data_IF_767906763870
#
_entry.id   IF_767906763870
#
_cell.length_a   1.000
_cell.length_b   1.000
_cell.length_c   1.000
_cell.angle_alpha   90.00
_cell.angle_beta   90.00
_cell.angle_gamma   90.00
#
_symmetry.space_group_name_H-M   'P 1'
#
loop_
_entity.id
_entity.type
_entity.pdbx_description
1 polymer ?
#
# COMPACT_ATOMS: atom_id res chain seq x y z
N UNK A 1 -5.75 16.63 4.68
CA UNK A 1 -4.07 16.57 4.12
C UNK A 1 -4.13 16.68 2.27
N UNK A 2 -4.32 15.85 1.69
CA UNK A 2 -4.49 15.78 0.39
C UNK A 2 -5.33 17.39 -0.24
N UNK A 3 -6.44 17.78 0.50
CA UNK A 3 -7.14 18.74 0.03
C UNK A 3 -6.34 20.02 0.37
N UNK A 4 -5.16 20.10 0.87
CA UNK A 4 -4.11 20.91 1.27
C UNK A 4 -2.97 20.82 -0.28
N UNK A 5 -2.31 19.36 -0.24
CA UNK A 5 -1.73 19.23 -0.42
C UNK A 5 -1.87 19.45 -2.52
N UNK A 6 -3.32 19.19 -2.74
CA UNK A 6 -3.92 19.61 -3.94
C UNK A 6 -3.59 20.92 -4.96
N UNK A 7 -3.96 22.08 -4.40
CA UNK A 7 -3.68 22.73 -4.55
C UNK A 7 -2.32 23.88 -4.44
N UNK A 8 -1.27 23.15 -3.48
CA UNK A 8 -0.07 23.31 -3.82
C UNK A 8 0.80 22.64 -4.70
N UNK A 9 0.34 21.58 -5.27
CA UNK A 9 0.57 21.09 -6.31
C UNK A 9 0.66 21.92 -7.67
N UNK A 10 -0.79 22.13 -7.67
CA UNK A 10 -1.50 22.83 -9.11
C UNK A 10 -0.80 24.24 -8.69
N UNK A 11 -0.69 24.64 -8.21
CA UNK A 11 0.42 26.43 -7.99
C UNK A 11 1.74 26.07 -8.52
N UNK A 12 2.35 24.68 -7.81
CA UNK A 12 3.74 24.68 -7.64
C UNK A 12 3.87 24.36 -9.57
N UNK A 13 3.02 23.38 -10.28
CA UNK A 13 3.03 23.14 -11.90
C UNK A 13 3.40 24.12 -12.66
N UNK A 14 3.08 25.52 -12.01
CA UNK A 14 3.75 26.94 -12.79
C UNK A 14 5.25 27.03 -13.01
N UNK A 15 5.98 26.53 -11.75
CA UNK A 15 7.35 26.43 -11.76
C UNK A 15 8.18 25.73 -13.16
N UNK A 16 7.69 24.63 -13.43
CA UNK A 16 7.55 23.75 -14.64
C UNK A 16 8.84 23.03 -14.09
N UNK A 17 8.72 21.94 -12.36
CA UNK A 17 9.87 21.77 -11.91
C UNK A 17 9.11 20.47 -11.66
N UNK A 18 8.51 19.08 -12.67
CA UNK A 18 8.14 17.88 -12.07
C UNK A 18 8.42 17.12 -11.01
N UNK A 19 9.85 17.11 -10.36
CA UNK A 19 10.39 16.75 -8.96
C UNK A 19 9.88 16.98 -7.94
N UNK A 20 9.22 19.22 -7.67
CA UNK A 20 8.68 19.39 -7.41
C UNK A 20 7.34 19.22 -6.74
N UNK A 21 6.80 18.66 -8.29
CA UNK A 21 5.04 18.17 -8.34
C UNK A 21 5.02 16.95 -7.11
N UNK A 22 5.83 16.01 -7.61
CA UNK A 22 5.64 14.67 -6.99
C UNK A 22 6.06 14.93 -5.93
N UNK A 23 7.03 15.40 -5.17
CA UNK A 23 7.61 15.63 -3.99
C UNK A 23 6.13 16.45 -3.14
N UNK A 24 5.81 17.40 -4.10
CA UNK A 24 4.55 17.73 -2.24
C UNK A 24 3.38 16.34 -2.29
N UNK A 25 3.48 15.76 -3.70
CA UNK A 25 1.88 14.71 -3.16
C UNK A 25 2.72 13.99 -2.69
N UNK A 26 3.72 13.22 -3.00
CA UNK A 26 4.58 11.87 -1.94
C UNK A 26 4.73 12.52 -0.02
N UNK A 27 5.06 14.25 0.05
CA UNK A 27 5.28 14.63 1.13
C UNK A 27 3.70 14.12 2.05
N UNK A 28 2.26 14.44 1.06
CA UNK A 28 1.19 14.17 2.07
C UNK A 28 0.94 12.66 2.00
N UNK A 29 1.46 12.31 0.73
CA UNK A 29 0.61 10.70 0.96
C UNK A 29 1.98 9.88 2.08
N UNK A 30 3.12 10.19 2.52
CA UNK A 30 3.77 9.42 3.64
C UNK A 30 3.43 9.96 5.06
N UNK A 31 2.92 11.38 5.27
CA UNK A 31 2.33 11.96 6.21
C UNK A 31 1.30 11.53 6.68
N UNK A 32 0.19 10.74 6.06
CA UNK A 32 -0.95 10.46 5.81
C UNK A 32 -0.38 8.16 6.53
N UNK A 33 0.52 7.94 5.88
CA UNK A 33 1.04 6.61 5.63
C UNK A 33 1.34 6.49 7.47
N UNK A 34 2.16 7.34 7.41
CA UNK A 34 2.82 7.22 8.81
C UNK A 34 1.78 7.73 10.23
N UNK A 35 1.11 8.51 10.12
CA UNK A 35 0.15 8.89 11.20
C UNK A 35 -0.58 7.85 11.54
N UNK A 36 -1.41 7.26 10.10
CA UNK A 36 -2.31 5.92 10.29
C UNK A 36 -1.87 4.83 10.55
N UNK A 37 -0.59 4.44 10.65
CA UNK A 37 0.51 3.30 10.96
C UNK A 37 0.18 3.40 12.49
N UNK A 38 1.39 4.57 12.82
CA UNK A 38 1.52 4.85 14.22
C UNK A 38 0.28 4.84 14.79
N UNK A 39 -1.06 5.58 14.89
CA UNK A 39 -2.31 5.58 15.47
C UNK A 39 -2.65 3.75 15.63
N UNK A 40 -2.29 3.66 14.78
CA UNK A 40 -3.14 1.50 14.81
C UNK A 40 -2.32 0.81 16.19
N UNK A 41 -0.83 1.47 15.72
CA UNK A 41 0.09 0.35 16.73
C UNK A 41 -0.08 0.87 17.77
N UNK A 42 -0.50 2.28 18.30
CA UNK A 42 -0.56 2.93 19.71
C UNK A 42 -1.98 2.43 20.45
N UNK A 43 -2.73 2.24 19.26
CA UNK A 43 -4.04 1.52 19.63
C UNK A 43 -4.12 -0.38 19.95
N UNK A 44 -2.91 -0.88 19.50
CA UNK A 44 -2.75 -1.96 19.47
C UNK A 44 -1.74 -2.07 21.04
N UNK A 45 -0.82 -1.44 21.22
CA UNK A 45 0.06 -1.43 22.23
C UNK A 45 -1.20 -1.30 23.30
N UNK A 46 -2.02 0.08 23.27
CA UNK A 46 -2.80 0.30 24.59
C UNK A 46 -4.01 -0.85 25.07
N UNK A 47 -3.94 -2.12 23.97
CA UNK A 47 -4.92 -3.24 23.81
C UNK A 47 -3.98 -4.36 24.61
N UNK A 48 -2.68 -4.30 23.88
CA UNK A 48 -1.86 -5.39 24.65
C UNK A 48 -0.88 -5.31 26.36
N UNK A 49 -1.20 -3.54 27.00
CA UNK A 49 -0.56 -3.52 27.84
C UNK A 49 -1.28 -3.33 28.83
N UNK A 50 -2.38 -2.76 28.73
CA UNK A 50 -3.56 -2.13 29.61
C UNK A 50 -4.59 -2.70 29.96
N UNK A 51 -5.00 -4.06 28.73
CA UNK A 51 -6.22 -4.68 28.80
C UNK A 51 -5.88 -5.94 29.51
N UNK A 52 -7.06 -6.42 30.32
CA UNK A 52 -6.70 -7.55 31.15
C UNK A 52 -6.09 -9.06 30.00
N UNK A 53 -5.71 -9.63 30.67
CA UNK A 53 -4.98 -10.55 29.13
C UNK A 53 -6.27 -11.47 28.94
N UNK A 54 -7.47 -11.54 30.08
CA UNK A 54 -8.19 -12.57 29.40
C UNK A 54 -9.25 -11.27 28.26
N UNK A 55 -9.80 -11.19 28.63
CA UNK A 55 -10.35 -9.93 27.61
C UNK A 55 -9.26 -9.17 26.14
N UNK A 56 -8.24 -9.04 26.35
CA UNK A 56 -6.86 -8.82 24.88
C UNK A 56 -7.69 -9.32 23.71
N UNK A 57 -7.85 -10.84 24.11
CA UNK A 57 -8.10 -11.21 22.14
C UNK A 57 -9.32 -10.57 22.23
N UNK A 58 -9.89 -11.25 22.73
CA UNK A 58 -11.68 -10.68 22.11
C UNK A 58 -12.13 -8.91 21.83
N UNK A 59 -10.63 -8.20 22.71
CA UNK A 59 -10.77 -6.87 21.94
C UNK A 59 -9.92 -6.24 20.60
N UNK A 60 -8.98 -7.35 20.30
CA UNK A 60 -7.89 -7.53 19.49
C UNK A 60 -8.87 -7.69 17.68
N UNK A 61 -10.02 -8.60 18.53
CA UNK A 61 -10.97 -9.37 17.23
C UNK A 61 -12.06 -8.13 16.51
N UNK A 62 -12.17 -7.62 17.78
CA UNK A 62 -13.50 -6.59 18.00
C UNK A 62 -12.79 -5.14 17.60
N UNK A 63 -11.40 -4.40 17.80
CA UNK A 63 -10.47 -4.17 16.78
C UNK A 63 -10.31 -4.57 15.26
N UNK A 64 -10.14 -5.27 15.16
CA UNK A 64 -10.09 -5.86 13.72
C UNK A 64 -11.56 -5.31 13.28
N UNK A 65 -12.48 -6.02 13.72
CA UNK A 65 -13.78 -5.95 12.71
C UNK A 65 -14.23 -4.83 12.86
N UNK A 66 -13.89 -4.04 13.34
CA UNK A 66 -14.35 -2.17 13.59
C UNK A 66 -14.06 -1.50 12.86
N UNK A 67 -12.77 -1.86 12.40
CA UNK A 67 -11.69 -1.55 11.26
C UNK A 67 -12.48 -2.27 10.08
N UNK A 68 -12.26 -2.88 10.07
CA UNK A 68 -12.70 -3.89 8.72
C UNK A 68 -14.35 -3.26 8.34
N UNK A 69 -15.34 -2.96 9.42
CA UNK A 69 -16.69 -2.27 8.67
C UNK A 69 -16.45 -0.69 8.72
N UNK A 70 -15.35 -0.28 9.29
CA UNK A 70 -15.33 1.42 8.56
C UNK A 70 -14.87 1.57 7.62
N UNK A 71 -13.84 0.94 7.38
CA UNK A 71 -12.90 1.16 5.55
C UNK A 71 -14.46 0.17 5.02
N UNK A 72 -14.62 -0.46 4.82
CA UNK A 72 -15.33 -1.38 3.87
C UNK A 72 -16.94 0.23 4.01
N UNK A 73 -17.50 0.63 4.59
CA UNK A 73 -18.27 1.91 5.16
C UNK A 73 -17.55 2.59 4.10
N UNK A 74 -16.23 3.23 4.33
CA UNK A 74 -15.83 4.31 3.99
C UNK A 74 -15.12 4.30 2.57
N UNK A 75 -14.79 3.28 2.01
CA UNK A 75 -14.54 3.06 0.40
C UNK A 75 -15.88 2.53 -0.27
N UNK A 76 -17.25 1.89 -0.05
CA UNK A 76 -18.26 2.45 -0.71
C UNK A 76 -19.01 3.22 -0.79
N UNK A 77 -18.84 3.82 0.22
CA UNK A 77 -20.13 5.43 0.11
C UNK A 77 -18.88 6.51 -0.64
N UNK A 78 -17.45 6.12 -0.40
CA UNK A 78 -16.66 7.29 -1.17
C UNK A 78 -16.76 6.77 -2.81
N UNK A 79 -16.48 5.29 -2.72
CA UNK A 79 -16.27 4.97 -4.22
C UNK A 79 -17.50 5.03 -4.95
N UNK A 80 -19.39 4.98 -4.46
CA UNK A 80 -20.12 5.63 -4.89
C UNK A 80 -20.58 7.07 -5.30
N UNK A 81 -20.02 7.65 -4.75
CA UNK A 81 -19.61 9.43 -4.56
C UNK A 81 -18.93 9.81 -6.27
N UNK A 82 -17.08 9.23 -6.05
CA UNK A 82 -16.65 9.08 -6.81
C UNK A 82 -17.08 9.10 -8.46
N UNK A 83 -17.56 7.84 -8.30
CA UNK A 83 -17.86 6.96 -9.82
C UNK A 83 -19.01 7.65 -10.72
N UNK A 84 -20.15 8.41 -9.39
CA UNK A 84 -21.34 8.60 -9.99
C UNK A 84 -21.12 9.81 -10.63
N UNK A 85 -19.97 10.94 -10.20
CA UNK A 85 -19.47 12.39 -9.81
C UNK A 85 -18.26 12.28 -11.41
N UNK A 86 -17.89 11.49 -11.59
CA UNK A 86 -16.75 10.80 -12.36
C UNK A 86 -17.68 10.53 -13.47
N UNK A 87 -18.20 9.62 -13.56
CA UNK A 87 -18.72 9.23 -14.48
C UNK A 87 -19.85 10.16 -15.63
N UNK A 88 -20.41 10.99 -14.38
CA UNK A 88 -21.42 12.28 -14.82
C UNK A 88 -20.92 13.58 -15.91
N UNK A 89 -20.00 13.51 -14.65
CA UNK A 89 -18.70 14.90 -15.49
C UNK A 89 -18.45 14.68 -16.41
N UNK A 90 -18.29 13.54 -17.14
CA UNK A 90 -16.81 12.80 -18.15
C UNK A 90 -17.89 12.62 -19.20
N UNK A 91 -19.09 12.25 -18.86
CA UNK A 91 -19.83 11.95 -20.32
C UNK A 91 -20.53 13.65 -20.27
N UNK A 92 -20.62 14.58 -19.90
CA UNK A 92 -20.86 15.35 -19.87
C UNK A 92 -20.19 16.82 -20.68
N UNK A 93 -19.01 16.33 -20.79
CA UNK A 93 -17.55 16.50 -21.37
C UNK A 93 -17.98 16.29 -22.98
N UNK A 94 -17.85 14.75 -23.26
CA UNK A 94 -18.73 14.03 -24.30
C UNK A 94 -19.69 14.63 -25.10
N UNK A 95 -21.06 14.58 -24.08
CA UNK A 95 -22.00 15.85 -24.75
C UNK A 95 -22.30 17.03 -24.99
N UNK A 96 -21.47 17.84 -24.32
CA UNK A 96 -21.12 19.05 -24.61
C UNK A 96 -20.24 19.55 -25.51
N UNK A 97 -19.21 18.68 -26.01
CA UNK A 97 -17.83 19.29 -26.52
C UNK A 97 -16.84 20.05 -25.62
N UNK A 98 -16.96 20.09 -24.83
CA UNK A 98 -16.39 20.65 -23.67
C UNK A 98 -14.82 19.93 -23.18
N UNK A 99 -14.07 20.59 -22.85
CA UNK A 99 -13.16 19.70 -22.47
C UNK A 99 -13.22 19.27 -20.63
N UNK A 100 -12.09 18.58 -20.64
CA UNK A 100 -12.68 17.97 -19.33
C UNK A 100 -11.90 18.59 -18.02
N UNK A 101 -12.49 18.82 -16.81
CA UNK A 101 -12.26 19.97 -15.40
C UNK A 101 -12.48 20.78 -16.39
N UNK A 102 -13.74 21.26 -17.29
CA UNK A 102 -14.05 22.94 -17.40
C UNK A 102 -14.79 23.33 -16.77
N UNK A 103 -14.64 24.59 -15.91
CA UNK A 103 -15.31 25.03 -15.26
C UNK A 103 -16.70 25.57 -15.54
N UNK A 104 -17.58 25.58 -16.46
CA UNK A 104 -18.88 25.18 -17.31
C UNK A 104 -19.33 23.55 -17.00
N UNK A 105 -18.90 22.80 -16.47
CA UNK A 105 -19.71 21.73 -16.10
C UNK A 105 -19.51 21.25 -14.84
N UNK A 106 -21.00 21.67 -14.24
CA UNK A 106 -21.56 21.45 -12.67
C UNK A 106 -20.84 20.27 -11.71
N UNK A 107 -20.55 19.42 -12.81
CA UNK A 107 -20.19 18.14 -12.73
C UNK A 107 -18.73 18.46 -11.61
N UNK A 108 -17.71 18.79 -12.12
CA UNK A 108 -16.41 19.01 -11.80
C UNK A 108 -15.96 19.35 -10.37
N UNK A 109 -16.78 20.05 -9.60
CA UNK A 109 -16.79 20.10 -8.03
C UNK A 109 -16.87 19.26 -7.29
N UNK A 110 -17.99 18.41 -7.50
CA UNK A 110 -18.59 16.90 -7.13
C UNK A 110 -17.36 16.13 -7.09
N UNK A 111 -17.03 16.02 -8.63
CA UNK A 111 -15.77 15.14 -9.15
C UNK A 111 -14.61 15.03 -8.15
N UNK A 112 -14.39 16.61 -8.46
CA UNK A 112 -13.17 16.38 -7.22
C UNK A 112 -13.07 16.23 -5.81
N UNK A 113 -14.36 16.86 -5.23
CA UNK A 113 -15.01 16.22 -4.12
C UNK A 113 -14.67 14.70 -3.57
N UNK A 114 -15.36 13.98 -5.00
CA UNK A 114 -14.88 12.59 -4.77
C UNK A 114 -13.62 11.95 -4.93
N UNK A 115 -12.54 12.04 -5.71
CA UNK A 115 -11.67 11.81 -5.40
C UNK A 115 -11.35 11.96 -4.37
N UNK A 116 -11.15 13.13 -3.25
CA UNK A 116 -10.64 13.01 -2.03
C UNK A 116 -11.44 12.20 -1.42
N UNK A 117 -13.09 11.80 -1.84
CA UNK A 117 -13.62 10.86 -0.56
C UNK A 117 -13.71 9.60 -0.68
N UNK A 118 -13.24 9.35 -2.08
CA UNK A 118 -13.41 7.88 -2.01
C UNK A 118 -12.08 7.42 -2.49
N UNK A 119 -11.18 7.98 -3.70
CA UNK A 119 -9.73 7.89 -4.18
C UNK A 119 -8.84 7.69 -3.07
N UNK A 120 -8.99 9.00 -2.34
CA UNK A 120 -7.67 9.10 -1.03
C UNK A 120 -8.87 8.18 0.05
N UNK A 121 -9.52 9.42 0.66
CA UNK A 121 -10.11 8.31 2.42
C UNK A 121 -10.30 6.69 2.04
N UNK A 122 -11.18 6.68 0.92
CA UNK A 122 -11.46 4.63 0.67
C UNK A 122 -9.55 3.99 0.95
N UNK A 123 -9.05 3.96 0.14
CA UNK A 123 -7.56 3.21 0.23
C UNK A 123 -6.80 3.30 1.17
N UNK A 124 -7.02 4.53 1.78
CA UNK A 124 -6.56 5.03 3.13
C UNK A 124 -6.82 4.48 3.85
N UNK A 125 -8.07 4.04 4.49
CA UNK A 125 -8.60 3.56 5.68
C UNK A 125 -8.58 1.78 5.10
N UNK A 126 -8.40 1.26 4.16
CA UNK A 126 -8.06 0.13 3.63
C UNK A 126 -6.49 -0.12 4.06
N UNK A 127 -5.53 0.89 3.61
CA UNK A 127 -4.52 0.44 4.08
C UNK A 127 -4.42 0.34 5.69
N UNK A 128 -4.92 1.26 6.63
CA UNK A 128 -5.34 1.10 7.75
C UNK A 128 -5.69 0.02 8.21
N UNK A 129 -6.83 -0.72 8.15
CA UNK A 129 -7.69 -2.07 8.05
C UNK A 129 -6.45 -2.59 8.16
N UNK A 130 -5.88 -3.65 6.37
CA UNK A 130 -4.92 -4.37 6.18
C UNK A 130 -3.96 -4.60 6.81
N UNK A 131 -3.49 -3.36 7.45
CA UNK A 131 -2.56 -3.37 8.58
C UNK A 131 -3.06 -3.40 10.42
N UNK A 132 -4.44 -3.15 10.65
CA UNK A 132 -4.97 -3.87 11.58
C UNK A 132 -4.65 -5.30 11.90
N UNK A 133 -5.80 -5.63 10.62
CA UNK A 133 -6.40 -7.07 10.85
C UNK A 133 -5.27 -8.27 10.77
N UNK A 134 -3.93 -7.91 9.97
CA UNK A 134 -2.78 -8.48 9.90
C UNK A 134 -2.43 -8.60 11.21
N UNK A 135 -1.80 -7.87 11.43
CA UNK A 135 -1.30 -7.63 12.95
C UNK A 135 -2.29 -8.41 13.98
N UNK A 136 -3.34 -8.36 14.57
CA UNK A 136 -4.50 -9.09 14.87
C UNK A 136 -4.58 -10.70 14.35
N UNK A 137 -4.70 -11.08 13.59
CA UNK A 137 -4.31 -12.77 13.27
C UNK A 137 -3.04 -13.05 13.77
N UNK A 138 -1.68 -12.03 13.26
CA UNK A 138 -0.58 -13.18 13.61
C UNK A 138 -0.73 -12.92 15.59
N UNK A 139 -1.01 -12.27 16.23
CA UNK A 139 -1.73 -12.00 17.68
C UNK A 139 -2.30 -13.27 18.20
N UNK A 140 -3.67 -13.27 17.20
CA UNK A 140 -4.15 -14.71 17.48
C UNK A 140 -3.88 -16.07 17.03
N UNK A 141 -2.74 -16.16 16.11
CA UNK A 141 -2.32 -17.83 15.88
C UNK A 141 -1.26 -17.93 16.78
N UNK A 142 -0.27 -16.67 17.37
CA UNK A 142 0.49 -16.59 18.59
C UNK A 142 0.17 -16.93 19.40
N UNK A 143 -0.99 -16.57 20.09
CA UNK A 143 -1.92 -17.07 21.28
C UNK A 143 -2.17 -18.35 21.40
N UNK A 144 -2.95 -18.80 20.18
CA UNK A 144 -3.66 -19.69 20.25
C UNK A 144 -2.87 -21.49 19.26
N UNK A 145 -2.01 -21.19 18.61
CA UNK A 145 -1.21 -22.07 17.85
C UNK A 145 0.45 -22.48 18.42
N UNK A 146 0.78 -21.71 20.08
CA UNK A 146 1.62 -22.34 20.17
C UNK A 146 1.51 -22.21 21.79
N UNK A 147 1.79 -23.30 22.40
CA UNK A 147 1.74 -23.94 23.69
C UNK A 147 2.51 -22.71 25.16
N UNK A 148 3.46 -22.59 25.02
CA UNK A 148 4.56 -22.22 25.88
C UNK A 148 4.36 -20.84 25.89
N UNK A 149 3.94 -19.98 27.18
CA UNK A 149 3.96 -18.46 27.38
C UNK A 149 5.02 -17.81 27.29
N UNK A 150 6.48 -18.36 27.39
CA UNK A 150 7.67 -17.44 26.89
C UNK A 150 7.79 -17.31 25.71
N UNK A 151 7.51 -18.66 24.92
CA UNK A 151 7.48 -18.32 23.54
C UNK A 151 6.29 -17.08 23.11
N UNK A 152 5.28 -17.09 23.37
CA UNK A 152 4.25 -16.20 22.78
C UNK A 152 4.87 -15.29 23.27
N UNK A 153 5.49 -14.64 24.52
CA UNK A 153 5.60 -13.16 24.34
C UNK A 153 6.73 -12.78 23.58
N UNK A 154 8.00 -13.92 23.68
CA UNK A 154 9.20 -13.53 22.76
C UNK A 154 8.54 -12.83 21.46
N UNK A 155 7.29 -14.11 20.59
CA UNK A 155 6.82 -13.66 19.52
C UNK A 155 5.93 -12.36 19.25
N UNK A 156 5.43 -12.28 20.14
CA UNK A 156 4.52 -10.86 20.41
C UNK A 156 5.24 -9.71 20.00
N UNK A 157 6.66 -10.19 21.19
CA UNK A 157 7.85 -8.50 21.07
C UNK A 157 7.99 -8.78 20.06
N UNK A 158 8.57 -9.54 19.61
CA UNK A 158 9.38 -9.70 17.90
C UNK A 158 8.34 -9.03 16.88
N UNK A 159 7.00 -9.09 16.54
CA UNK A 159 6.34 -8.63 15.85
C UNK A 159 6.04 -6.81 16.19
N UNK A 160 5.72 -6.77 17.22
CA UNK A 160 5.42 -5.38 17.26
C UNK A 160 7.00 -4.22 17.34
N UNK A 161 7.86 -4.88 17.47
CA UNK A 161 8.99 -4.69 17.11
C UNK A 161 9.63 -4.44 15.64
N UNK A 162 9.71 -5.58 15.21
CA UNK A 162 9.43 -5.83 13.85
C UNK A 162 8.56 -4.30 12.89
N UNK A 163 6.83 -4.56 13.47
CA UNK A 163 6.56 -3.37 13.09
C UNK A 163 6.83 -1.48 12.76
N UNK A 164 7.11 -1.48 14.40
CA UNK A 164 8.37 -0.26 14.73
C UNK A 164 8.89 -0.02 14.12
N UNK A 165 10.38 -0.69 13.23
CA UNK A 165 10.84 -0.83 13.24
C UNK A 165 10.74 -0.89 11.31
N UNK A 166 10.17 -1.28 10.72
CA UNK A 166 9.37 -0.91 9.40
C UNK A 166 8.65 0.33 9.14
N UNK A 167 8.22 0.57 10.13
CA UNK A 167 7.85 2.54 10.02
C UNK A 167 8.69 3.22 9.87
N UNK A 168 9.71 2.98 10.61
CA UNK A 168 11.01 3.64 10.61
C UNK A 168 11.87 3.47 9.08
N UNK A 169 12.06 2.69 8.54
CA UNK A 169 12.47 1.74 7.34
C UNK A 169 11.76 2.58 6.44
N UNK A 170 10.37 2.73 6.43
CA UNK A 170 9.50 3.17 5.62
C UNK A 170 10.18 4.83 5.18
N UNK A 171 9.99 5.84 6.40
CA UNK A 171 10.71 6.62 6.98
C UNK A 171 11.99 6.96 5.75
N UNK A 172 13.00 6.18 6.80
CA UNK A 172 14.33 6.39 6.31
C UNK A 172 14.33 6.13 4.41
N UNK A 173 13.62 5.05 3.88
CA UNK A 173 13.59 4.93 2.38
C UNK A 173 12.86 6.24 1.81
N UNK A 174 12.18 6.72 2.42
CA UNK A 174 11.58 7.93 2.05
C UNK A 174 12.56 9.09 1.63
N UNK A 175 13.20 9.39 2.43
CA UNK A 175 14.60 10.06 2.20
C UNK A 175 15.10 9.83 1.36
N UNK A 176 16.07 8.48 1.51
CA UNK A 176 17.00 8.25 0.43
C UNK A 176 16.16 8.25 -0.69
N UNK A 177 14.97 7.55 -1.05
CA UNK A 177 14.48 7.91 -2.64
C UNK A 177 14.52 9.60 -3.05
N UNK A 178 14.36 10.02 -1.97
CA UNK A 178 14.41 12.21 -1.94
C UNK A 178 15.68 12.10 -2.81
N UNK A 179 17.05 11.82 -2.12
CA UNK A 179 17.90 12.41 -2.28
C UNK A 179 18.38 11.61 -3.68
N UNK A 180 18.14 10.62 -3.65
CA UNK A 180 18.51 9.51 -5.24
C UNK A 180 17.47 10.31 -6.68
N UNK A 181 16.27 10.88 -6.35
CA UNK A 181 15.28 11.12 -6.95
C UNK A 181 16.04 12.44 -7.62
N UNK A 182 16.32 13.27 -6.60
CA UNK A 182 17.03 14.61 -6.83
C UNK A 182 18.14 14.87 -7.09
N UNK A 183 18.81 13.81 -6.78
CA UNK A 183 20.35 13.63 -8.03
C UNK A 183 20.40 13.14 -9.18
N UNK A 184 19.28 12.39 -9.79
CA UNK A 184 19.20 12.05 -10.75
C UNK A 184 17.94 12.67 -11.75
N UNK A 185 16.99 13.60 -11.24
CA UNK A 185 16.57 14.32 -12.07
C UNK A 185 16.28 15.62 -11.90
N UNK A 186 17.08 16.67 -10.88
CA UNK A 186 16.83 17.34 -10.13
C UNK A 186 16.62 18.90 -10.99
N UNK A 187 17.77 18.10 -12.32
CA UNK A 187 17.64 19.42 -13.64
C UNK A 187 16.47 18.88 -14.51
N UNK A 188 15.87 18.28 -14.56
CA UNK A 188 15.05 17.26 -15.56
C UNK A 188 13.66 18.07 -15.70
N UNK A 189 13.64 18.38 -16.86
CA UNK A 189 12.17 18.99 -17.80
C UNK A 189 11.20 18.39 -17.48
N UNK A 190 11.23 16.86 -17.81
CA UNK A 190 10.59 15.86 -18.40
C UNK A 190 10.78 14.90 -17.38
N UNK A 191 9.93 13.98 -16.86
CA UNK A 191 10.61 12.90 -15.52
C UNK A 191 8.75 12.09 -16.23
N UNK A 192 9.32 10.63 -16.40
CA UNK A 192 8.56 9.38 -16.14
C UNK A 192 8.89 9.05 -14.58
N UNK A 193 7.36 9.62 -13.94
CA UNK A 193 7.15 9.75 -12.54
C UNK A 193 6.69 8.28 -11.85
N UNK A 194 6.31 7.58 -12.64
CA UNK A 194 6.95 5.41 -12.73
C UNK A 194 8.42 5.29 -12.34
N UNK A 195 9.14 5.87 -12.37
CA UNK A 195 10.54 5.74 -12.02
C UNK A 195 10.74 6.20 -10.92
N UNK A 196 10.54 7.91 -10.24
CA UNK A 196 11.06 7.83 -8.68
C UNK A 196 10.04 6.72 -7.45
N UNK A 197 9.07 6.48 -8.07
CA UNK A 197 7.31 5.75 -7.36
C UNK A 197 8.03 4.67 -7.54
N UNK A 198 8.51 3.40 -8.62
CA UNK A 198 9.04 2.30 -8.32
C UNK A 198 10.24 2.05 -7.48
N UNK A 199 11.46 3.27 -7.53
CA UNK A 199 12.49 3.50 -6.81
C UNK A 199 12.22 2.98 -5.57
N UNK A 200 11.35 3.83 -5.06
CA UNK A 200 10.75 4.12 -3.62
C UNK A 200 9.83 2.76 -3.22
N UNK A 201 9.45 2.23 -3.92
CA UNK A 201 8.81 0.70 -3.64
C UNK A 201 10.16 -0.27 -3.52
N UNK A 202 11.23 0.12 -4.23
CA UNK A 202 12.42 -1.06 -4.07
C UNK A 202 13.02 -0.81 -3.09
N UNK A 203 13.73 0.77 -3.13
CA UNK A 203 14.82 0.83 -2.11
C UNK A 203 13.87 0.21 -0.51
N UNK A 204 12.60 0.73 -0.36
CA UNK A 204 11.75 0.37 0.75
C UNK A 204 11.64 -1.07 0.90
N UNK A 205 11.59 -2.06 0.06
CA UNK A 205 11.65 -3.43 0.11
C UNK A 205 12.78 -3.85 0.41
N UNK A 206 13.60 -3.73 0.11
CA UNK A 206 15.07 -4.12 0.06
C UNK A 206 15.55 -3.38 1.51
N UNK A 207 15.33 -2.74 2.15
CA UNK A 207 15.53 -1.90 3.43
C UNK A 207 15.02 -2.74 4.57
N UNK A 208 13.68 -3.25 4.07
CA UNK A 208 12.72 -3.70 5.16
C UNK A 208 13.25 -4.93 5.29
N UNK A 209 13.34 -5.79 3.96
CA UNK A 209 14.30 -7.15 4.12
C UNK A 209 15.20 -6.96 5.08
N UNK A 210 16.31 -6.20 4.84
CA UNK A 210 17.41 -6.22 5.50
C UNK A 210 17.03 -5.93 6.95
N UNK A 211 16.18 -5.29 7.52
CA UNK A 211 15.91 -5.09 8.50
C UNK A 211 15.09 -5.87 9.51
N UNK A 212 14.29 -6.52 8.78
CA UNK A 212 13.98 -8.24 9.14
C UNK A 212 14.50 -9.12 9.18
N UNK A 213 16.01 -9.24 8.68
CA UNK A 213 16.61 -10.04 9.28
C UNK A 213 17.30 -9.70 10.66
N UNK A 214 17.87 -8.59 10.48
CA UNK A 214 18.20 -7.22 11.67
C UNK A 214 17.52 -7.77 13.39
N UNK A 215 16.53 -7.39 12.79
CA UNK A 215 15.23 -7.84 13.65
C UNK A 215 15.36 -8.93 14.50
N UNK A 216 15.04 -9.87 13.24
CA UNK A 216 14.87 -11.47 13.74
C UNK A 216 16.28 -11.93 14.30
N UNK A 217 17.34 -11.36 14.08
CA UNK A 217 18.59 -11.87 14.96
C UNK A 217 18.77 -11.62 16.11
N UNK A 218 18.20 -10.13 15.95
CA UNK A 218 18.77 -9.83 17.71
C UNK A 218 17.18 -9.71 18.75
N UNK A 219 16.19 -10.50 18.11
CA UNK A 219 15.30 -10.65 18.93
C UNK A 219 14.96 -12.38 19.29
N UNK A 220 14.98 -12.94 18.25
CA UNK A 220 14.91 -14.54 17.74
C UNK A 220 16.08 -15.07 18.13
N UNK A 221 17.06 -14.52 17.20
CA UNK A 221 18.09 -15.68 16.72
C UNK A 221 19.56 -15.38 18.15
N UNK A 222 20.82 -15.86 17.11
CA UNK A 222 22.36 -15.45 18.79
C UNK A 222 22.37 -14.19 19.03
N UNK A 223 21.76 -13.52 18.47
CA UNK A 223 21.98 -11.60 19.16
C UNK A 223 20.85 -11.62 20.38
N UNK A 224 19.82 -12.56 20.85
CA UNK A 224 19.19 -11.86 21.52
C UNK A 224 19.96 -12.43 22.80
N UNK A 225 21.06 -12.51 22.77
CA UNK A 225 21.75 -13.22 24.37
C UNK A 225 21.20 -14.36 25.10
N UNK A 226 19.71 -15.06 24.44
CA UNK A 226 19.19 -16.04 25.25
C UNK A 226 18.82 -17.22 24.05
N UNK A 227 19.65 -18.40 24.53
CA UNK A 227 19.06 -19.55 23.66
C UNK A 227 17.60 -20.12 23.76
N UNK A 228 16.96 -20.58 23.36
CA UNK A 228 15.27 -20.63 22.66
C UNK A 228 15.19 -21.09 22.16
N UNK A 229 14.17 -21.89 21.60
CA UNK A 229 13.48 -22.90 20.59
C UNK A 229 13.59 -21.71 19.37
N UNK A 230 13.94 -20.75 19.37
CA UNK A 230 13.28 -19.42 18.20
C UNK A 230 14.47 -19.30 17.54
N UNK A 231 15.80 -19.61 18.43
CA UNK A 231 17.08 -19.56 17.72
C UNK A 231 17.68 -19.88 16.71
N UNK A 232 16.76 -21.65 16.09
CA UNK A 232 16.92 -21.87 15.19
C UNK A 232 16.09 -21.46 14.33
N UNK A 233 15.22 -20.66 14.35
CA UNK A 233 13.99 -20.23 13.49
C UNK A 233 14.12 -19.15 13.04
N UNK A 234 14.41 -18.05 13.47
CA UNK A 234 14.64 -17.06 12.98
C UNK A 234 15.01 -16.30 11.61
N UNK A 235 15.85 -17.25 11.31
CA UNK A 235 15.89 -17.03 9.78
C UNK A 235 14.84 -17.62 8.80
N UNK A 236 14.15 -18.75 9.34
CA UNK A 236 13.08 -19.50 8.69
C UNK A 236 11.88 -18.39 8.28
N UNK A 237 11.05 -17.77 9.90
CA UNK A 237 11.12 -16.98 10.38
C UNK A 237 10.84 -15.39 8.90
N UNK A 238 12.03 -14.95 9.11
CA UNK A 238 12.55 -13.97 8.21
C UNK A 238 12.39 -13.98 6.82
N UNK A 239 13.02 -14.95 6.40
CA UNK A 239 12.36 -15.69 5.33
C UNK A 239 11.40 -15.98 4.52
N UNK A 240 10.10 -15.94 5.45
CA UNK A 240 8.60 -16.12 5.20
C UNK A 240 7.80 -14.47 5.10
N UNK A 241 8.65 -13.53 6.10
CA UNK A 241 8.19 -12.56 5.81
C UNK A 241 8.55 -11.86 4.80
N UNK A 242 10.26 -12.04 4.57
CA UNK A 242 10.34 -11.57 3.10
C UNK A 242 10.28 -11.85 1.74
N UNK A 243 9.26 -12.64 1.80
CA UNK A 243 8.55 -13.00 0.31
C UNK A 243 7.29 -12.30 0.44
N UNK A 244 6.57 -12.06 1.41
CA UNK A 244 5.55 -10.90 1.75
C UNK A 244 6.11 -9.35 0.99
N UNK A 245 7.10 -9.12 2.02
CA UNK A 245 8.08 -8.10 1.76
C UNK A 245 8.12 -7.98 -0.21
N UNK A 246 8.66 -9.05 -0.30
CA UNK A 246 9.09 -9.06 -1.96
C UNK A 246 7.74 -9.43 -2.84
N UNK A 247 6.40 -9.51 -2.41
CA UNK A 247 5.58 -9.59 -3.06
C UNK A 247 4.76 -7.98 -3.03
N UNK A 248 4.97 -7.54 -2.33
CA UNK A 248 4.64 -5.66 -2.22
C UNK A 248 5.50 -4.65 -3.23
N UNK A 249 6.72 -5.37 -3.49
CA UNK A 249 7.35 -5.04 -4.81
C UNK A 249 7.08 -5.36 -5.99
N UNK A 250 6.91 -6.85 -6.53
CA UNK A 250 6.67 -7.88 -7.54
C UNK A 250 5.02 -7.15 -7.90
N UNK A 251 3.76 -6.97 -7.13
CA UNK A 251 2.96 -6.85 -7.58
C UNK A 251 2.62 -5.79 -7.97
N UNK A 252 3.03 -4.49 -7.81
CA UNK A 252 2.98 -3.43 -8.67
C UNK A 252 3.81 -3.65 -9.75
N UNK A 253 5.06 -4.31 -10.02
CA UNK A 253 5.47 -4.16 -11.65
C UNK A 253 4.64 -5.12 -12.46
N UNK A 254 3.75 -6.08 -12.20
CA UNK A 254 2.99 -6.92 -12.66
C UNK A 254 1.61 -6.30 -13.02
N UNK A 255 1.37 -5.42 -11.92
CA UNK A 255 0.15 -4.52 -12.24
C UNK A 255 0.58 -3.23 -13.66
N UNK A 256 1.85 -2.73 -13.53
CA UNK A 256 2.44 -1.78 -14.59
C UNK A 256 2.34 -2.65 -15.82
N UNK A 257 2.74 -3.27 -16.07
CA UNK A 257 2.28 -4.59 -17.25
C UNK A 257 1.04 -4.56 -18.19
N UNK A 258 0.17 -4.40 -17.07
CA UNK A 258 -1.16 -3.98 -17.76
C UNK A 258 -1.70 -3.12 -17.87
N UNK A 259 -1.41 -1.73 -17.15
CA UNK A 259 -1.88 -0.79 -16.69
C UNK A 259 -0.82 0.72 -17.06
N UNK A 260 0.39 0.34 -17.10
CA UNK A 260 0.52 1.50 -17.55
C UNK A 260 0.33 2.10 -18.82
N UNK A 261 0.59 3.41 -19.51
CA UNK A 261 0.47 3.78 -20.86
C UNK A 261 1.60 3.61 -21.60
N UNK A 262 3.15 2.89 -21.63
CA UNK A 262 3.81 2.32 -22.04
C UNK A 262 3.50 1.07 -22.75
N UNK A 263 2.59 0.33 -21.81
CA UNK A 263 2.59 -1.06 -21.49
C UNK A 263 1.91 -1.47 -23.09
N UNK A 264 2.29 -2.77 -23.81
CA UNK A 264 1.78 -3.43 -25.02
C UNK A 264 0.28 -3.57 -24.71
N UNK A 265 -0.31 -3.52 -23.92
CA UNK A 265 -1.64 -3.97 -23.21
C UNK A 265 -2.53 -3.14 -23.94
N UNK A 266 -2.17 -2.06 -22.93
CA UNK A 266 -1.74 -0.35 -22.82
C UNK A 266 -3.04 0.16 -24.40
N UNK A 267 -1.85 -0.40 -24.91
CA UNK A 267 -1.64 0.31 -26.42
C UNK A 267 -2.39 -0.73 -27.57
N UNK A 268 -2.73 -1.97 -27.47
CA UNK A 268 -3.68 -2.73 -27.99
C UNK A 268 -5.01 -2.03 -27.21
N UNK A 269 -5.76 -1.63 -26.14
CA UNK A 269 -6.60 -1.31 -25.92
C UNK A 269 -6.76 0.11 -26.86
N UNK A 270 -5.97 0.99 -27.13
CA UNK A 270 -5.68 2.04 -27.78
C UNK A 270 -6.27 1.97 -28.99
N UNK A 271 -5.39 1.04 -29.52
CA UNK A 271 -5.62 0.56 -30.95
C UNK A 271 -6.76 0.02 -31.37
N UNK A 272 -7.65 -0.96 -30.39
CA UNK A 272 -8.58 -1.13 -29.95
C UNK A 272 -9.98 -0.22 -30.65
N UNK A 273 -9.64 1.12 -29.85
CA UNK A 273 -10.73 2.00 -29.60
C UNK A 273 -10.56 2.72 -31.25
N UNK A 274 -9.49 2.80 -31.60
CA UNK A 274 -9.34 3.60 -32.94
C UNK A 274 -10.02 2.29 -34.14
N UNK A 275 -9.56 1.40 -34.16
CA UNK A 275 -10.19 0.58 -34.99
C UNK A 275 -11.34 -0.12 -35.17
N UNK A 276 -11.69 -0.07 -33.98
CA UNK A 276 -13.55 -1.16 -33.37
C UNK A 276 -14.28 0.21 -32.77
N UNK A 277 -14.43 1.11 -32.27
CA UNK A 277 -15.29 1.78 -31.21
C UNK A 277 -14.90 1.17 -30.09
N UNK A 278 -15.91 1.91 -29.05
CA UNK A 278 -15.98 1.72 -27.72
C UNK A 278 -16.46 0.43 -27.68
N UNK A 279 -16.92 -0.52 -28.69
CA UNK A 279 -17.14 -2.45 -28.46
C UNK A 279 -16.11 -2.37 -27.80
N UNK A 280 -14.96 -2.77 -29.15
CA UNK A 280 -13.73 -3.21 -28.81
C UNK A 280 -13.03 -3.32 -27.96
N UNK A 281 -13.10 -1.61 -27.72
CA UNK A 281 -12.45 -0.97 -26.32
C UNK A 281 -12.55 -1.91 -25.29
N UNK A 282 -13.86 -1.73 -24.90
CA UNK A 282 -14.58 -2.68 -23.73
C UNK A 282 -13.85 -4.00 -23.75
N UNK A 283 -13.95 -4.83 -24.41
CA UNK A 283 -13.49 -5.86 -24.71
C UNK A 283 -12.09 -6.09 -24.86
N UNK A 284 -11.44 -5.42 -25.41
CA UNK A 284 -9.96 -5.82 -25.29
C UNK A 284 -9.42 -5.12 -23.86
N UNK A 285 -10.23 -4.39 -23.12
CA UNK A 285 -9.71 -3.78 -21.49
C UNK A 285 -10.22 -4.81 -20.65
N UNK A 286 -11.35 -5.46 -20.85
CA UNK A 286 -11.93 -7.08 -20.19
C UNK A 286 -10.96 -8.17 -20.26
N UNK A 287 -10.30 -8.19 -21.68
CA UNK A 287 -9.18 -9.33 -21.99
C UNK A 287 -7.68 -9.42 -21.17
N UNK A 288 -7.25 -7.89 -21.28
CA UNK A 288 -6.46 -6.98 -20.66
C UNK A 288 -6.24 -7.53 -19.34
N UNK A 289 -7.68 -7.20 -18.58
CA UNK A 289 -7.63 -7.20 -16.82
C UNK A 289 -8.14 -8.82 -16.76
N UNK A 290 -8.22 -9.20 -17.24
CA UNK A 290 -8.56 -10.82 -16.96
C UNK A 290 -7.40 -11.68 -16.67
N UNK A 291 -5.97 -11.40 -17.75
CA UNK A 291 -4.85 -11.93 -18.38
C UNK A 291 -4.03 -11.40 -16.95
N UNK A 292 -4.08 -9.82 -16.92
CA UNK A 292 -3.41 -9.13 -15.30
C UNK A 292 -3.77 -9.93 -13.97
N UNK A 293 -5.22 -10.07 -14.30
CA UNK A 293 -5.48 -10.87 -13.13
C UNK A 293 -4.78 -12.66 -12.63
N UNK A 294 -4.69 -13.09 -13.65
CA UNK A 294 -3.82 -14.61 -14.03
C UNK A 294 -2.91 -14.47 -13.59
N UNK A 295 -1.92 -13.34 -13.95
CA UNK A 295 -0.38 -13.03 -13.73
C UNK A 295 0.00 -12.98 -12.34
N UNK A 296 -1.02 -12.12 -11.80
CA UNK A 296 -0.65 -11.47 -9.79
C UNK A 296 -0.99 -12.70 -9.18
N UNK A 297 -2.13 -13.27 -9.59
CA UNK A 297 -2.45 -14.42 -9.03
C UNK A 297 -1.19 -15.66 -8.64
N UNK A 298 -0.59 -15.78 -9.89
CA UNK A 298 0.44 -17.12 -10.17
C UNK A 298 1.57 -16.32 -9.10
N UNK A 299 1.86 -14.90 -9.03
CA UNK A 299 2.95 -14.03 -8.47
C UNK A 299 2.53 -14.73 -6.62
N UNK A 300 1.17 -14.30 -6.01
CA UNK A 300 0.84 -14.80 -5.07
C UNK A 300 0.49 -16.55 -4.41
N UNK A 301 0.46 -17.21 -5.58
CA UNK A 301 0.34 -19.08 -5.54
C UNK A 301 2.26 -19.11 -5.57
N UNK A 302 3.19 -18.51 -6.08
CA UNK A 302 4.52 -18.65 -5.88
C UNK A 302 5.33 -18.11 -5.00
N UNK A 303 5.16 -17.58 -4.38
CA UNK A 303 5.15 -17.07 -3.09
C UNK A 303 4.48 -17.49 -1.72
N UNK A 304 3.60 -17.93 -2.04
CA UNK A 304 2.75 -18.55 -0.68
C UNK A 304 3.04 -20.38 -0.87
N UNK A 305 3.32 -20.60 -1.71
CA UNK A 305 3.68 -22.17 -2.11
C UNK A 305 5.25 -21.86 -1.49
N UNK A 306 6.24 -20.71 -1.68
CA UNK A 306 7.72 -20.59 -1.16
C UNK A 306 7.62 -20.69 0.19
N UNK A 307 6.36 -19.93 1.01
CA UNK A 307 6.10 -19.65 2.31
C UNK A 307 6.25 -21.18 3.07
N UNK A 308 5.26 -21.92 1.98
CA UNK A 308 4.35 -23.12 2.24
C UNK A 308 5.70 -24.17 2.47
N UNK A 309 6.86 -24.34 1.78
CA UNK A 309 7.89 -25.08 1.88
C UNK A 309 8.75 -24.88 2.30
N UNK A 310 9.00 -23.17 3.19
CA UNK A 310 9.91 -22.63 3.86
C UNK A 310 9.24 -23.05 5.64
N UNK A 311 8.27 -23.05 5.75
CA UNK A 311 7.78 -23.59 7.11
C UNK A 311 7.59 -24.78 7.16
N UNK A 312 7.91 -25.69 6.55
CA UNK A 312 7.84 -26.96 6.96
C UNK A 312 9.73 -27.19 7.58
N UNK A 313 10.66 -25.84 7.56
CA UNK A 313 12.17 -26.36 8.21
C UNK A 313 11.49 -25.73 9.94
N UNK A 314 10.84 -26.91 10.60
CA UNK A 314 11.14 -26.50 12.07
C UNK A 314 10.14 -26.10 12.74
N UNK A 315 9.19 -25.62 12.05
CA UNK A 315 8.15 -24.40 12.45
C UNK A 315 7.16 -25.47 13.36
N UNK A 316 6.97 -26.81 12.79
CA UNK A 316 6.08 -27.39 13.40
C UNK A 316 6.29 -28.01 15.11
N UNK A 317 7.75 -27.28 15.71
CA UNK A 317 8.39 -28.00 16.54
C UNK A 317 7.62 -27.19 17.94
N UNK A 318 7.00 -26.06 17.47
CA UNK A 318 6.74 -24.92 18.03
C UNK A 318 5.18 -24.01 17.90
N UNK A 319 4.73 -24.82 17.15
CA UNK A 319 2.65 -24.21 16.61
C UNK A 319 2.27 -25.81 15.75
N UNK A 320 0.86 -25.48 16.15
CA UNK A 320 0.30 -26.72 15.50
C UNK A 320 -0.14 -26.39 14.13
N UNK A 321 0.13 -25.12 14.10
CA UNK A 321 -0.14 -24.64 12.39
C UNK A 321 0.25 -24.11 11.18
N UNK A 322 1.29 -24.47 11.47
CA UNK A 322 2.77 -23.95 10.73
C UNK A 322 2.41 -23.19 9.55
N UNK A 323 1.80 -23.88 8.31
CA UNK A 323 1.82 -23.59 7.16
C UNK A 323 1.29 -22.13 7.27
N UNK A 324 -0.19 -22.08 7.75
CA UNK A 324 -1.35 -20.91 8.05
C UNK A 324 -0.83 -19.88 8.41
N UNK A 325 0.42 -19.98 9.85
CA UNK A 325 0.72 -18.86 10.08
C UNK A 325 2.05 -18.26 9.38
N UNK A 326 2.86 -19.32 8.48
CA UNK A 326 4.08 -18.71 7.70
C UNK A 326 3.09 -17.94 6.36
N UNK A 327 1.50 -18.50 6.21
CA UNK A 327 0.57 -17.47 5.19
C UNK A 327 0.68 -16.03 5.81
N UNK A 328 -0.44 -16.07 7.16
CA UNK A 328 -0.16 -15.11 7.76
C UNK A 328 1.41 -13.36 7.88
N UNK A 329 2.05 -14.37 7.62
CA UNK A 329 3.84 -13.72 8.21
C UNK A 329 4.01 -13.33 6.25
N UNK A 330 3.28 -13.88 5.28
CA UNK A 330 3.67 -13.43 4.14
C UNK A 330 3.07 -12.17 3.86
N UNK A 331 1.30 -12.37 4.61
CA UNK A 331 0.42 -11.14 4.74
C UNK A 331 1.02 -9.54 5.54
N UNK A 332 1.68 -9.96 6.25
CA UNK A 332 2.12 -9.29 7.40
C UNK A 332 3.40 -8.60 6.50
N UNK A 333 4.35 -9.06 5.75
CA UNK A 333 5.40 -9.00 4.91
C UNK A 333 4.92 -7.86 4.18
N UNK A 334 4.16 -8.43 3.44
CA UNK A 334 3.67 -7.29 2.43
C UNK A 334 3.10 -6.09 2.67
N UNK A 335 2.17 -5.96 4.05
CA UNK A 335 2.17 -4.80 4.73
C UNK A 335 3.24 -3.63 5.33
N UNK A 336 4.85 -4.58 5.53
CA UNK A 336 6.15 -4.20 5.63
C UNK A 336 6.28 -2.45 5.19
N UNK A 337 5.94 -2.13 3.95
CA UNK A 337 6.18 -1.14 3.79
C UNK A 337 4.79 -0.09 3.94
N UNK A 338 3.42 -0.47 4.72
CA UNK A 338 2.55 0.40 5.04
C UNK A 338 2.74 2.18 4.39
N UNK A 339 3.34 2.72 5.28
CA UNK A 339 3.33 3.76 5.16
C UNK A 339 3.50 4.63 3.57
N UNK A 340 4.86 3.55 2.39
CA UNK A 340 5.17 3.79 1.62
C UNK A 340 4.25 3.67 0.57
N UNK A 341 3.58 2.26 0.54
CA UNK A 341 2.15 1.67 -0.07
C UNK A 341 1.09 2.89 -0.25
N UNK A 342 1.01 3.27 1.15
CA UNK A 342 -0.27 4.37 1.38
C UNK A 342 0.40 5.98 0.43
N UNK A 343 2.00 6.17 0.47
CA UNK A 343 2.11 7.81 -0.19
C UNK A 343 2.22 7.66 -1.36
N UNK A 344 2.44 6.34 -2.25
CA UNK A 344 2.56 5.92 -3.23
C UNK A 344 1.00 5.71 -3.78
N UNK A 345 -0.17 5.20 -2.99
CA UNK A 345 -1.41 5.36 -3.79
C UNK A 345 -1.73 6.75 -3.39
N UNK A 346 -1.63 7.37 -2.68
CA UNK A 346 -2.39 8.49 -2.40
C UNK A 346 -1.63 9.92 -3.53
N UNK A 347 -0.52 9.67 -3.99
CA UNK A 347 -0.17 10.41 -4.97
C UNK A 347 -1.11 10.57 -5.85
N UNK A 348 -1.66 9.68 -6.64
CA UNK A 348 -3.05 9.72 -7.60
C UNK A 348 -3.76 10.70 -7.55
N UNK A 349 -4.54 10.41 -6.46
CA UNK A 349 -6.03 11.57 -6.06
C UNK A 349 -5.47 13.31 -5.69
N UNK A 350 -3.86 13.20 -5.41
CA UNK A 350 -3.22 14.27 -5.14
C UNK A 350 -3.17 15.03 -6.73
N UNK A 351 -2.44 14.40 -7.44
CA UNK A 351 -2.18 14.83 -8.38
C UNK A 351 -3.56 15.27 -9.49
N UNK A 352 -4.40 14.10 -9.33
CA UNK A 352 -5.15 14.28 -10.25
C UNK A 352 -6.27 15.44 -9.89
N UNK A 353 -6.67 15.81 -8.81
CA UNK A 353 -7.15 17.54 -8.21
C UNK A 353 -6.33 18.51 -8.20
N UNK A 354 -5.10 17.97 -8.31
CA UNK A 354 -4.00 19.03 -9.18
C UNK A 354 -4.10 19.61 -10.26
N UNK A 355 -4.54 18.50 -10.57
CA UNK A 355 -5.07 19.01 -12.39
C UNK A 355 -6.66 19.90 -12.69
N UNK A 356 -7.19 19.39 -12.07
CA UNK A 356 -8.44 20.00 -11.55
C UNK A 356 -8.38 21.41 -11.38
N UNK A 357 -8.10 21.56 -10.19
CA UNK A 357 -7.84 22.78 -9.81
C UNK A 357 -6.76 23.86 -10.54
N UNK A 358 -6.25 23.33 -11.61
CA UNK A 358 -5.40 23.91 -12.17
C UNK A 358 -5.90 24.56 -13.80
N UNK A 359 -7.39 23.26 -14.53
CA UNK A 359 -8.21 23.39 -15.51
C UNK A 359 -9.09 24.82 -15.33
N UNK A 360 -9.40 24.28 -13.76
CA UNK A 360 -10.76 25.25 -13.16
C UNK A 360 -10.48 27.12 -13.09
N UNK A 361 -9.14 27.20 -12.97
CA UNK A 361 -8.39 28.42 -12.30
C UNK A 361 -7.99 29.28 -13.68
N UNK A 362 -8.24 28.65 -14.80
CA UNK A 362 -8.04 29.25 -16.24
C UNK A 362 -6.37 29.88 -16.45
N UNK A 363 -5.49 29.82 -15.50
CA UNK A 363 -4.40 30.90 -15.65
C UNK A 363 -3.55 30.55 -16.85
N UNK A 364 -3.62 29.39 -17.55
CA UNK A 364 -3.30 29.57 -18.77
C UNK A 364 -4.01 29.44 -20.16
N UNK A 365 -4.20 30.52 -20.72
CA UNK A 365 -5.02 30.01 -21.99
C UNK A 365 -3.94 30.23 -23.18
#
# INVERSE_FOLDING_TARGET
MNTLANSRTAFSSLERKPLKVLNIALDAGISIGVLLVCVELIMMLIILLYVPRELAGASFIGFAIGESLGASALRIAGGIFTKIADIGADLMKIVFGIDEDDPRNPGVIADCTGDNAGDSVGPTADGFETYGVTGVALITFIVLAIDKIDLQTIMLTWIFVMRVLLVITSVLSFYINRAVSQARYGDSDDIDFEKPLGSLVWITSILSIISTFGVSYFILGPGAGVTTQLTDLWVVLAVIISFGTLGAALVPEFTKIFTSPKSSHVEEVVKASREGGPSLNILSGLVAGNFSAFWIGMVFVALMFAAYFTSGFGLSNIMVYPSIFAFGLVAFGLMGMGPVTIAVDSYGPVTDNAQSIYELSLIEE
#
